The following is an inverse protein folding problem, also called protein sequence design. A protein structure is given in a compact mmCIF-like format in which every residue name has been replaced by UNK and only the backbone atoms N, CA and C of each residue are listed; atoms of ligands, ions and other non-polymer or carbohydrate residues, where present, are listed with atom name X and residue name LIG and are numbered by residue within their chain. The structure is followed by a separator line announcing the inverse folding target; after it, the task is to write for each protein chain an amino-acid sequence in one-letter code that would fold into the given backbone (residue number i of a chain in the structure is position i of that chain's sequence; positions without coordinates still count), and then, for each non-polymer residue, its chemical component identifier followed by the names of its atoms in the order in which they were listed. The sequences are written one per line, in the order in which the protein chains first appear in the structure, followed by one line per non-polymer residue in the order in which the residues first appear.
data_IF_086692158355
#
_entry.id   IF_086692158355
#
_cell.length_a   1.000
_cell.length_b   1.000
_cell.length_c   1.000
_cell.angle_alpha   90.00
_cell.angle_beta   90.00
_cell.angle_gamma   90.00
#
_symmetry.space_group_name_H-M   'P 1'
#
loop_
_entity.id
_entity.type
_entity.pdbx_description
1 polymer ?
#
# COMPACT_ATOMS: atom_id res chain seq x y z
N UNK A 1 46.78 2.70 -21.37
CA UNK A 1 45.65 2.76 -20.55
C UNK A 1 44.23 3.06 -21.21
N UNK A 2 43.34 2.17 -21.64
CA UNK A 2 42.45 2.86 -22.50
C UNK A 2 41.41 3.36 -20.92
N UNK A 3 40.91 4.39 -21.37
CA UNK A 3 39.92 4.76 -20.23
C UNK A 3 38.27 4.56 -21.60
N UNK A 4 38.10 3.43 -20.53
CA UNK A 4 36.22 3.03 -21.47
C UNK A 4 35.06 3.83 -20.21
N UNK A 5 34.47 5.01 -21.49
CA UNK A 5 33.45 5.75 -20.84
C UNK A 5 32.20 4.77 -20.82
N UNK A 6 31.59 4.27 -19.60
CA UNK A 6 29.96 3.73 -19.95
C UNK A 6 29.58 4.96 -20.05
N UNK A 7 28.27 5.18 -21.14
CA UNK A 7 27.63 5.62 -21.57
C UNK A 7 26.32 5.29 -20.93
N UNK A 8 25.80 6.09 -19.60
CA UNK A 8 24.54 5.91 -18.86
C UNK A 8 23.13 5.81 -19.66
N UNK A 9 22.42 5.58 -20.12
CA UNK A 9 21.25 6.07 -20.89
C UNK A 9 20.51 6.21 -19.76
N UNK A 10 19.85 7.40 -19.56
CA UNK A 10 18.74 8.04 -18.91
C UNK A 10 17.30 7.53 -19.23
N UNK A 11 17.24 6.51 -18.73
CA UNK A 11 15.61 6.19 -19.25
C UNK A 11 15.08 6.74 -17.73
N UNK A 12 13.66 7.31 -18.11
CA UNK A 12 13.14 8.60 -17.14
C UNK A 12 13.03 7.71 -15.64
N UNK A 13 13.59 7.79 -14.72
CA UNK A 13 13.56 7.53 -13.55
C UNK A 13 13.74 8.32 -12.62
N UNK A 14 13.86 9.60 -12.98
CA UNK A 14 14.48 11.02 -12.10
C UNK A 14 13.34 11.44 -11.22
N UNK A 15 12.26 10.41 -11.04
CA UNK A 15 11.08 10.93 -10.05
C UNK A 15 10.77 10.21 -9.34
N UNK A 16 11.26 8.86 -8.99
CA UNK A 16 10.92 8.23 -7.95
C UNK A 16 12.09 7.58 -6.94
N UNK A 17 11.29 7.38 -5.91
CA UNK A 17 11.87 7.06 -4.84
C UNK A 17 11.83 5.89 -4.58
N UNK A 18 12.42 4.83 -3.80
CA UNK A 18 11.97 3.65 -2.93
C UNK A 18 12.39 3.46 -1.96
N UNK A 19 11.54 2.73 -1.06
CA UNK A 19 11.84 2.73 0.49
C UNK A 19 11.78 0.93 0.57
N UNK A 20 12.99 0.55 1.47
CA UNK A 20 12.90 -0.95 1.23
C UNK A 20 13.05 -1.42 3.05
N UNK A 21 12.31 -2.47 3.24
CA UNK A 21 12.88 -3.13 4.40
C UNK A 21 13.00 -2.00 5.55
N UNK A 22 12.19 -1.31 6.00
CA UNK A 22 12.57 -0.17 7.11
C UNK A 22 11.84 -0.83 8.22
N UNK A 23 11.97 -0.60 9.47
CA UNK A 23 10.75 -0.90 10.41
C UNK A 23 9.96 0.33 10.46
N UNK A 24 8.73 0.29 11.26
CA UNK A 24 8.11 1.48 11.52
C UNK A 24 8.26 2.70 11.70
N UNK A 25 9.28 2.95 12.45
CA UNK A 25 9.71 4.06 13.28
C UNK A 25 10.81 4.89 11.83
N UNK A 26 11.58 3.81 11.15
CA UNK A 26 12.70 4.18 10.55
C UNK A 26 11.90 4.97 8.94
N UNK A 27 10.75 3.74 8.32
CA UNK A 27 9.57 4.18 7.59
C UNK A 27 9.22 5.41 7.86
N UNK A 28 8.33 6.03 8.76
CA UNK A 28 7.76 7.00 8.90
C UNK A 28 8.37 8.57 9.20
N UNK A 29 10.03 8.15 9.44
CA UNK A 29 11.07 8.97 9.81
C UNK A 29 11.54 9.18 8.36
N UNK A 30 11.47 8.78 7.22
CA UNK A 30 11.88 8.44 5.99
C UNK A 30 10.53 9.65 5.54
N UNK A 31 9.16 8.66 5.34
CA UNK A 31 8.34 8.94 4.71
C UNK A 31 8.14 10.59 5.13
N UNK A 32 8.35 10.99 6.46
CA UNK A 32 8.23 12.35 6.61
C UNK A 32 8.80 13.59 5.63
N UNK A 33 10.66 12.72 5.27
CA UNK A 33 11.53 13.34 4.98
C UNK A 33 11.01 13.24 3.08
N UNK A 34 10.91 12.54 2.64
CA UNK A 34 9.96 12.70 1.41
C UNK A 34 9.11 13.45 1.34
N UNK A 35 7.89 13.25 1.87
CA UNK A 35 6.83 14.23 1.64
C UNK A 35 7.42 15.57 1.79
N UNK A 36 8.04 16.23 2.64
CA UNK A 36 9.09 17.64 2.69
C UNK A 36 9.49 17.82 1.71
N UNK A 37 9.72 16.58 0.94
CA UNK A 37 10.66 17.34 -0.23
C UNK A 37 9.98 16.96 -1.67
N UNK A 38 8.30 17.02 -1.37
CA UNK A 38 7.38 17.01 -2.61
C UNK A 38 7.24 15.76 -3.38
N UNK A 39 7.73 14.42 -2.65
CA UNK A 39 7.37 13.27 -2.76
C UNK A 39 6.23 12.87 -2.12
N UNK A 40 5.39 11.73 -3.07
CA UNK A 40 4.32 10.93 -2.12
C UNK A 40 4.31 9.76 -2.56
N UNK A 41 3.87 9.28 -1.56
CA UNK A 41 3.46 7.72 -1.84
C UNK A 41 2.61 7.22 -2.74
N UNK A 42 3.05 6.25 -3.60
CA UNK A 42 1.82 5.75 -4.78
C UNK A 42 1.92 4.37 -4.59
N UNK A 43 2.83 3.61 -3.55
CA UNK A 43 2.99 2.38 -3.00
C UNK A 43 3.17 1.97 -1.96
N UNK A 44 2.75 1.39 -1.06
CA UNK A 44 2.72 0.82 0.21
C UNK A 44 2.59 -0.08 0.69
N UNK A 45 3.62 -1.14 1.05
CA UNK A 45 3.20 -2.64 1.42
C UNK A 45 4.05 -3.09 2.28
N UNK A 46 3.37 -3.64 3.18
CA UNK A 46 4.14 -4.65 4.13
C UNK A 46 4.28 -6.10 4.29
N UNK A 47 5.77 -6.34 4.85
CA UNK A 47 5.87 -7.76 4.59
C UNK A 47 6.78 -8.02 5.98
N UNK A 48 7.17 -9.15 6.09
CA UNK A 48 8.27 -9.37 7.50
C UNK A 48 9.82 -8.42 6.59
N UNK A 49 9.71 -8.26 7.77
CA UNK A 49 11.47 -7.40 8.16
C UNK A 49 12.23 -8.27 7.78
N UNK A 50 13.23 -7.69 6.73
CA UNK A 50 14.14 -8.42 6.57
C UNK A 50 15.24 -8.61 7.51
N UNK A 51 15.83 -9.48 8.12
CA UNK A 51 16.80 -9.33 9.17
C UNK A 51 17.78 -10.18 8.80
N UNK A 52 19.17 -10.40 8.93
CA UNK A 52 20.42 -11.01 8.28
C UNK A 52 20.77 -10.99 10.19
N UNK A 53 21.09 -12.38 10.21
CA UNK A 53 21.51 -13.15 11.51
C UNK A 53 20.02 -12.73 12.79
N UNK A 54 19.55 -13.46 12.57
CA UNK A 54 18.19 -13.61 13.58
C UNK A 54 18.64 -13.89 15.21
N UNK A 55 18.95 -12.92 15.69
CA UNK A 55 19.23 -13.87 17.24
C UNK A 55 18.33 -14.58 17.72
N UNK A 56 19.02 -15.48 18.79
CA UNK A 56 18.01 -16.44 19.83
C UNK A 56 16.85 -15.73 20.14
N UNK A 57 15.62 -16.09 19.85
CA UNK A 57 14.52 -15.38 20.98
C UNK A 57 14.08 -13.91 19.84
N UNK A 58 13.86 -13.52 19.06
CA UNK A 58 13.45 -12.63 17.95
C UNK A 58 12.95 -13.09 17.35
N UNK A 59 11.52 -12.32 17.09
CA UNK A 59 10.41 -12.95 16.39
C UNK A 59 9.83 -12.01 15.08
N UNK A 60 9.84 -12.86 14.00
CA UNK A 60 9.85 -11.62 12.92
C UNK A 60 8.49 -10.67 13.11
N UNK A 61 8.61 -9.63 12.60
CA UNK A 61 7.78 -8.40 12.64
C UNK A 61 7.96 -8.12 10.92
N UNK A 62 6.47 -7.03 11.18
CA UNK A 62 6.80 -6.10 10.08
C UNK A 62 7.67 -4.73 9.66
N UNK A 63 8.16 -5.10 8.16
CA UNK A 63 8.91 -4.37 7.45
C UNK A 63 8.19 -3.50 6.21
N UNK A 64 8.55 -2.00 6.21
CA UNK A 64 7.70 -1.46 5.25
C UNK A 64 8.61 -1.52 4.12
N UNK A 65 7.93 -1.26 2.80
CA UNK A 65 8.64 -0.71 1.61
C UNK A 65 7.68 0.09 0.98
N UNK A 66 7.93 1.12 0.47
CA UNK A 66 7.37 2.25 -0.42
C UNK A 66 7.77 2.66 -1.72
N UNK A 67 6.99 2.99 -2.52
CA UNK A 67 7.42 3.95 -4.09
C UNK A 67 7.00 5.06 -3.92
N UNK A 68 7.75 5.79 -4.11
CA UNK A 68 7.17 7.87 -3.93
C UNK A 68 7.81 8.10 -5.33
N UNK A 69 6.81 9.20 -5.97
CA UNK A 69 6.93 9.99 -6.65
C UNK A 69 6.67 11.75 -6.52
N UNK A 70 7.70 12.24 -7.13
CA UNK A 70 7.88 13.88 -7.35
C UNK A 70 6.44 14.22 -7.68
N UNK A 71 5.38 15.13 -7.16
CA UNK A 71 4.46 15.14 -7.54
C UNK A 71 4.42 16.80 -7.14
N UNK A 72 4.46 17.48 -7.55
CA UNK A 72 4.46 19.30 -7.32
C UNK A 72 2.89 20.14 -7.22
N UNK A 73 2.19 18.57 -7.62
CA UNK A 73 1.00 19.59 -8.07
C UNK A 73 -0.02 18.73 -7.98
N UNK A 74 -0.16 17.50 -5.97
CA UNK A 74 -0.83 16.71 -6.50
C UNK A 74 -2.34 17.09 -5.46
N UNK A 75 -3.87 16.53 -5.81
CA UNK A 75 -4.25 16.60 -5.34
C UNK A 75 -4.72 16.29 -3.87
N UNK A 76 -5.05 16.49 -3.05
CA UNK A 76 -4.94 16.65 -1.47
C UNK A 76 -5.04 14.87 -0.96
N UNK A 77 -4.49 14.48 -0.04
CA UNK A 77 -3.63 12.77 -0.15
C UNK A 77 -3.84 12.54 1.28
N UNK A 78 -3.82 11.06 2.05
CA UNK A 78 -3.23 10.74 2.85
C UNK A 78 -3.04 9.40 2.89
N UNK A 79 -1.64 8.91 3.27
CA UNK A 79 -1.11 7.35 4.13
C UNK A 79 -1.33 7.29 5.21
N UNK A 80 -1.51 5.84 5.37
CA UNK A 80 -1.02 5.40 6.80
C UNK A 80 -0.60 3.64 6.26
N UNK A 81 0.24 3.39 7.66
CA UNK A 81 0.75 2.15 7.02
C UNK A 81 0.63 1.59 8.59
N UNK A 82 1.22 0.20 9.21
CA UNK A 82 1.04 -0.40 10.47
C UNK A 82 -0.55 -0.76 10.92
N UNK A 83 -1.55 -0.88 9.68
CA UNK A 83 -2.80 -1.22 10.73
C UNK A 83 -3.04 -2.16 11.19
N UNK A 84 -3.66 -2.16 12.26
CA UNK A 84 -4.70 -3.67 12.33
C UNK A 84 -5.59 -3.35 11.40
N UNK A 85 -6.96 -4.90 11.12
CA UNK A 85 -7.86 -4.62 10.57
C UNK A 85 -9.24 -3.43 11.37
N UNK A 86 -8.88 -3.48 12.43
CA UNK A 86 -9.89 -2.66 13.45
C UNK A 86 -9.39 -1.06 13.29
N UNK A 87 -8.21 -0.74 13.36
CA UNK A 87 -7.49 0.23 12.78
C UNK A 87 -7.49 0.79 11.28
N UNK A 88 -7.70 -0.24 10.70
CA UNK A 88 -7.57 0.11 9.29
C UNK A 88 -9.30 0.53 9.35
N UNK A 89 -10.42 -0.34 9.24
CA UNK A 89 -11.58 0.12 9.38
C UNK A 89 -11.69 1.24 9.96
N UNK A 90 -11.32 2.10 11.16
CA UNK A 90 -11.55 3.58 11.55
C UNK A 90 -11.06 4.65 10.79
N UNK A 91 -9.78 4.10 10.07
CA UNK A 91 -9.04 5.35 8.89
C UNK A 91 -10.17 5.31 7.54
N UNK A 92 -10.37 3.56 7.24
CA UNK A 92 -10.97 3.96 6.20
C UNK A 92 -12.50 4.65 6.60
N UNK A 93 -13.25 4.53 7.67
CA UNK A 93 -14.74 5.38 7.37
C UNK A 93 -14.21 6.81 8.09
N UNK A 94 -13.21 7.00 8.42
CA UNK A 94 -12.85 8.55 8.49
C UNK A 94 -12.80 9.26 7.20
N UNK A 95 -12.07 8.61 6.45
CA UNK A 95 -10.98 9.47 4.86
C UNK A 95 -12.32 9.45 3.98
N UNK A 96 -13.12 8.12 4.05
CA UNK A 96 -14.31 7.97 3.12
C UNK A 96 -15.74 9.06 3.20
N UNK A 97 -15.81 9.28 4.64
CA UNK A 97 -16.78 10.41 4.88
C UNK A 97 -15.90 11.95 5.03
N UNK A 98 -14.74 11.45 4.21
CA UNK A 98 -14.20 13.49 4.34
C UNK A 98 -13.91 13.64 2.48
N UNK A 99 -14.61 12.35 1.69
CA UNK A 99 -15.05 12.04 0.20
C UNK A 99 -13.49 11.81 -0.20
N UNK A 100 -12.41 11.40 0.61
CA UNK A 100 -11.59 10.86 0.05
C UNK A 100 -11.78 9.49 -0.43
N UNK A 101 -10.76 8.40 -1.26
CA UNK A 101 -11.38 7.14 -2.03
C UNK A 101 -9.62 6.17 -1.85
N UNK A 102 -9.79 5.06 -1.22
CA UNK A 102 -8.87 4.51 -1.53
C UNK A 102 -8.22 4.37 -2.99
N UNK A 103 -6.77 4.73 -3.23
CA UNK A 103 -6.21 4.40 -4.54
C UNK A 103 -4.89 3.31 -4.34
N UNK A 104 -4.40 2.61 -3.22
CA UNK A 104 -3.78 1.90 -2.92
C UNK A 104 -4.18 1.05 -1.57
N UNK A 105 -4.07 -0.15 -1.48
CA UNK A 105 -4.44 -1.09 -0.06
C UNK A 105 -3.51 -1.79 -0.34
N UNK A 106 -2.61 -2.02 0.19
CA UNK A 106 -1.79 -3.41 0.93
C UNK A 106 -2.39 -3.82 2.03
N UNK A 107 -3.03 -5.11 2.17
CA UNK A 107 -2.92 -6.56 3.33
C UNK A 107 -1.90 -7.42 3.07
N UNK A 108 -1.18 -7.45 4.39
CA UNK A 108 0.13 -8.49 4.59
C UNK A 108 -0.20 -8.91 6.07
N UNK A 109 -0.18 -10.35 5.61
CA UNK A 109 0.37 -11.39 7.23
C UNK A 109 1.62 -11.65 7.46
N UNK A 110 2.05 -10.91 8.86
CA UNK A 110 3.49 -10.97 9.28
C UNK A 110 3.23 -11.76 11.04
N UNK A 111 3.82 -12.94 11.16
CA UNK A 111 3.35 -13.41 12.32
C UNK A 111 2.16 -13.99 12.96
N UNK A 112 1.29 -14.35 11.91
CA UNK A 112 0.12 -14.37 12.56
C UNK A 112 -0.73 -13.06 13.12
N UNK A 113 -0.16 -11.92 12.40
CA UNK A 113 -0.91 -10.80 12.60
C UNK A 113 -1.25 -10.41 11.18
N UNK A 114 -2.52 -9.69 11.04
CA UNK A 114 -3.03 -8.91 9.89
C UNK A 114 -2.76 -7.45 9.72
N UNK A 115 -1.69 -6.68 9.14
CA UNK A 115 -1.35 -5.49 8.67
C UNK A 115 -1.98 -4.94 7.10
N UNK A 116 -2.29 -4.13 7.25
CA UNK A 116 -2.92 -3.09 6.16
C UNK A 116 -1.99 -1.85 5.92
N UNK A 117 -1.59 -1.57 5.03
CA UNK A 117 -1.25 -0.29 4.71
C UNK A 117 -2.44 0.50 3.46
N UNK A 118 -2.62 1.99 3.59
CA UNK A 118 -3.31 2.42 2.65
C UNK A 118 -2.85 3.63 1.97
N UNK A 119 -3.35 3.91 0.71
CA UNK A 119 -3.38 5.61 0.31
C UNK A 119 -4.50 5.85 0.08
N UNK A 120 -5.03 7.02 0.31
CA UNK A 120 -6.15 7.76 0.14
C UNK A 120 -6.02 9.00 -0.56
N UNK A 121 -6.73 9.44 -1.72
CA UNK A 121 -6.89 10.70 -3.13
C UNK A 121 -7.93 11.18 -2.59
N UNK A 122 -7.87 12.26 -2.73
CA UNK A 122 -9.31 12.82 -2.99
C UNK A 122 -9.32 13.50 -4.29
N UNK A 123 -10.28 12.64 -4.92
CA UNK A 123 -10.44 12.88 -6.92
C UNK A 123 -11.69 14.41 -6.41
N UNK A 124 -11.06 14.96 -8.39
CA UNK A 124 -11.78 16.09 -8.32
C UNK A 124 -12.93 15.99 -8.62
N UNK A 125 -12.99 14.33 -9.53
CA UNK A 125 -14.76 14.18 -10.19
C UNK A 125 -14.64 13.11 -9.13
N UNK A 126 -15.89 12.71 -8.72
CA UNK A 126 -17.03 12.10 -8.30
C UNK A 126 -16.96 10.60 -9.26
N UNK A 127 -16.70 9.51 -8.51
CA UNK A 127 -16.40 8.17 -8.84
C UNK A 127 -17.56 7.42 -8.11
N UNK A 128 -17.71 6.30 -9.16
CA UNK A 128 -19.19 5.35 -7.93
C UNK A 128 -18.06 4.34 -8.48
N UNK A 129 -17.61 3.55 -7.09
CA UNK A 129 -17.08 2.83 -6.23
C UNK A 129 -17.28 1.94 -5.03
N UNK A 130 -17.14 0.70 -4.76
CA UNK A 130 -16.90 0.33 -3.41
C UNK A 130 -15.48 -0.24 -3.58
N UNK A 131 -15.32 -0.57 -1.80
CA UNK A 131 -14.20 -1.55 -1.56
C UNK A 131 -15.15 -2.50 -0.34
N UNK A 132 -14.34 -3.67 -0.26
CA UNK A 132 -14.07 -4.28 0.64
C UNK A 132 -12.42 -5.35 1.52
N UNK A 133 -12.72 -5.54 2.86
CA UNK A 133 -11.61 -5.64 3.16
C UNK A 133 -11.74 -6.85 4.35
N UNK A 134 -10.69 -7.17 4.71
CA UNK A 134 -10.72 -9.20 5.67
C UNK A 134 -11.61 -9.88 5.02
N UNK A 135 -11.55 -10.02 3.49
CA UNK A 135 -12.84 -11.15 3.23
C UNK A 135 -11.93 -12.19 2.91
N UNK A 136 -12.85 -13.50 3.35
CA UNK A 136 -12.23 -14.73 2.76
C UNK A 136 -12.50 -15.50 0.92
N UNK A 137 -12.07 -15.93 0.82
CA UNK A 137 -11.70 -16.56 -0.41
C UNK A 137 -12.80 -16.54 -0.90
N UNK A 138 -14.08 -17.44 -0.85
CA UNK A 138 -15.24 -17.74 -1.02
C UNK A 138 -16.49 -16.25 -1.40
N UNK A 139 -15.91 -15.55 -0.37
CA UNK A 139 -16.84 -13.93 0.05
C UNK A 139 -16.27 -13.17 -1.01
N UNK A 140 -15.09 -13.28 -1.57
CA UNK A 140 -14.08 -12.09 -2.05
C UNK A 140 -14.51 -12.75 -3.48
N UNK A 141 -14.73 -13.83 -4.22
CA UNK A 141 -15.27 -14.53 -5.31
C UNK A 141 -16.46 -13.97 -5.60
N UNK A 142 -17.54 -14.41 -4.75
CA UNK A 142 -18.66 -13.89 -4.70
C UNK A 142 -18.96 -12.32 -4.95
N UNK A 143 -18.12 -11.25 -4.24
CA UNK A 143 -18.10 -9.87 -4.19
C UNK A 143 -18.00 -10.12 -5.71
N UNK A 144 -16.36 -10.08 -5.67
CA UNK A 144 -15.99 -9.82 -7.36
C UNK A 144 -16.60 -10.48 -8.56
N UNK A 145 -17.64 -11.44 -8.63
CA UNK A 145 -18.18 -11.87 -9.79
C UNK A 145 -19.31 -10.99 -9.81
N UNK A 146 -20.17 -10.71 -8.71
CA UNK A 146 -21.40 -9.55 -8.65
C UNK A 146 -20.70 -7.90 -9.24
N UNK A 147 -19.93 -7.52 -8.50
CA UNK A 147 -19.74 -6.31 -9.18
C UNK A 147 -19.62 -6.35 -10.68
N UNK A 148 -18.20 -7.49 -11.07
CA UNK A 148 -17.89 -7.28 -12.19
C UNK A 148 -19.57 -7.22 -13.45
N UNK A 149 -20.66 -8.10 -12.87
CA UNK A 149 -22.19 -8.54 -13.71
C UNK A 149 -22.46 -6.55 -13.87
N UNK A 150 -22.26 -6.03 -12.72
CA UNK A 150 -23.00 -4.67 -12.23
C UNK A 150 -22.09 -3.54 -13.44
N UNK A 151 -21.01 -4.07 -13.98
CA UNK A 151 -20.41 -3.05 -14.84
C UNK A 151 -19.43 -2.82 -14.04
N UNK A 152 -18.76 -2.63 -12.40
CA UNK A 152 -17.43 -1.83 -11.85
C UNK A 152 -16.38 -3.17 -12.73
N UNK A 153 -15.17 -2.44 -12.47
CA UNK A 153 -13.89 -2.96 -12.95
C UNK A 153 -12.81 -3.13 -11.30
N UNK A 154 -12.63 -4.32 -11.23
CA UNK A 154 -11.71 -4.32 -10.13
C UNK A 154 -10.55 -3.37 -10.80
N UNK A 155 -10.14 -1.96 -9.38
CA UNK A 155 -8.74 -1.62 -9.56
C UNK A 155 -7.51 -1.54 -8.16
N UNK A 156 -8.24 -2.44 -7.51
CA UNK A 156 -7.32 -2.37 -6.24
C UNK A 156 -7.68 -3.84 -5.95
N UNK A 157 -6.42 -4.60 -5.77
CA UNK A 157 -6.61 -5.72 -5.05
C UNK A 157 -5.42 -6.48 -4.43
N UNK A 158 -5.04 -6.75 -3.35
CA UNK A 158 -4.64 -7.64 -2.80
C UNK A 158 -5.01 -8.35 -1.41
N UNK A 159 -4.44 -9.53 -1.21
CA UNK A 159 -3.97 -10.36 -0.59
C UNK A 159 -3.04 -11.20 0.35
N UNK A 160 -3.20 -11.39 1.64
CA UNK A 160 -2.10 -12.33 2.31
C UNK A 160 -2.39 -13.51 2.71
N UNK A 161 -1.42 -14.69 2.90
CA UNK A 161 -1.85 -15.76 3.44
C UNK A 161 -1.97 -16.08 4.82
N UNK A 162 -2.80 -16.48 5.41
CA UNK A 162 -2.18 -17.01 6.60
C UNK A 162 -2.60 -18.62 6.87
N UNK A 163 -2.35 -19.57 7.63
CA UNK A 163 -2.47 -20.65 8.04
C UNK A 163 -4.06 -21.46 7.63
N UNK A 164 -4.92 -20.23 8.59
CA UNK A 164 -6.81 -20.62 7.87
C UNK A 164 -6.96 -19.76 6.60
N UNK A 165 -5.95 -19.73 6.04
CA UNK A 165 -6.70 -19.50 4.53
C UNK A 165 -6.26 -18.07 3.80
N UNK A 166 -6.81 -17.44 3.21
CA UNK A 166 -6.43 -16.06 2.03
C UNK A 166 -7.27 -15.12 2.73
N UNK A 167 -6.46 -13.74 3.43
CA UNK A 167 -7.76 -12.43 3.80
C UNK A 167 -7.13 -11.67 2.24
N UNK A 168 -8.51 -11.43 1.60
CA UNK A 168 -8.26 -10.54 0.39
C UNK A 168 -8.79 -8.85 1.11
N UNK A 169 -8.06 -8.05 0.35
CA UNK A 169 -8.65 -6.17 0.83
C UNK A 169 -8.88 -5.96 -1.07
N UNK A 170 -10.00 -5.37 -1.58
CA UNK A 170 -10.29 -4.98 -3.29
C UNK A 170 -10.83 -3.71 -3.21
N UNK A 171 -10.95 -2.76 -4.42
CA UNK A 171 -12.01 -1.71 -4.73
C UNK A 171 -12.03 -2.18 -6.22
N UNK A 172 -12.80 -1.54 -6.29
CA UNK A 172 -13.59 -1.76 -7.74
C UNK A 172 -14.11 -0.42 -7.90
N UNK A 173 -14.45 -0.16 -9.04
CA UNK A 173 -14.89 1.08 -9.52
C UNK A 173 -15.80 0.74 -10.76
N UNK A 174 -16.35 2.15 -11.51
CA UNK A 174 -17.25 2.40 -12.47
C UNK A 174 -16.35 3.22 -13.51
#
# INVERSE_FOLDING_TARGET
MTLLMLTFHVLAHAQQKELQNLTSTLYQKEFNKLVAQGYRPIKVWSKTLQVIDYDPGEVPRPGYWAIFEKRTNSSPWVARHGLSASAYQTEFNTWTSKGFIPSDINVACVEGHVIYCVIYDKYPTPMIWQARHGLDYATYNTVNKDLLKQGYKRRIFSFCKTPGGNIFAAMWAK
#
